data_IF_331727938557
#
_entry.id   IF_331727938557
#
_cell.length_a   1.000
_cell.length_b   1.000
_cell.length_c   1.000
_cell.angle_alpha   90.00
_cell.angle_beta   90.00
_cell.angle_gamma   90.00
#
_symmetry.space_group_name_H-M   'P 1'
#
loop_
_entity.id
_entity.type
_entity.pdbx_description
1 polymer ?
#
# COMPACT_ATOMS: atom_id res chain seq x y z
N UNK A 1 -39.87 -34.03 44.08
CA UNK A 1 -39.29 -33.41 44.59
C UNK A 1 -38.00 -34.06 43.95
N UNK A 2 -36.90 -35.27 44.66
CA UNK A 2 -36.12 -36.02 44.23
C UNK A 2 -35.88 -35.80 43.23
N UNK A 3 -37.08 -36.28 41.74
CA UNK A 3 -36.92 -36.67 40.13
C UNK A 3 -36.88 -35.63 39.53
N UNK A 4 -37.06 -34.25 39.92
CA UNK A 4 -36.97 -33.18 39.83
C UNK A 4 -35.67 -32.48 39.61
N UNK A 5 -35.00 -32.84 40.98
CA UNK A 5 -33.60 -32.31 41.23
C UNK A 5 -32.38 -32.96 40.66
N UNK A 6 -32.84 -34.24 40.11
CA UNK A 6 -31.95 -35.08 39.34
C UNK A 6 -31.91 -35.06 37.97
N UNK A 7 -32.93 -34.47 37.50
CA UNK A 7 -33.32 -34.32 35.91
C UNK A 7 -32.40 -32.70 35.84
N UNK A 8 -32.91 -31.83 36.74
CA UNK A 8 -31.58 -30.53 36.81
C UNK A 8 -30.16 -30.50 36.82
N UNK A 9 -29.56 -31.58 37.95
CA UNK A 9 -28.68 -31.87 37.72
C UNK A 9 -28.04 -32.78 36.46
N UNK A 10 -28.67 -33.39 35.85
CA UNK A 10 -28.26 -34.16 34.47
C UNK A 10 -28.52 -33.23 33.58
N UNK A 11 -29.02 -31.96 33.32
CA UNK A 11 -28.92 -30.74 32.53
C UNK A 11 -27.65 -29.88 32.54
N UNK A 12 -27.33 -29.81 34.04
CA UNK A 12 -26.07 -29.17 34.37
C UNK A 12 -24.66 -29.15 33.71
N UNK A 13 -24.81 -29.92 32.72
CA UNK A 13 -23.65 -30.70 32.21
C UNK A 13 -23.24 -30.77 31.24
N UNK A 14 -24.34 -30.65 30.38
CA UNK A 14 -24.58 -29.93 29.11
C UNK A 14 -24.76 -28.68 28.50
N UNK A 15 -24.84 -27.68 29.28
CA UNK A 15 -24.25 -26.25 28.86
C UNK A 15 -23.26 -25.85 28.63
N UNK A 16 -22.53 -26.91 29.98
CA UNK A 16 -20.63 -27.03 30.15
C UNK A 16 -19.92 -27.09 28.81
N UNK A 17 -20.91 -28.05 27.91
CA UNK A 17 -19.71 -28.38 26.95
C UNK A 17 -19.95 -27.89 25.58
N UNK A 18 -21.05 -26.52 25.61
CA UNK A 18 -21.39 -25.54 24.66
C UNK A 18 -19.81 -24.41 24.80
N UNK A 19 -18.67 -24.75 25.44
CA UNK A 19 -17.99 -23.68 25.34
C UNK A 19 -16.77 -24.28 24.42
N UNK A 20 -16.79 -23.98 23.00
CA UNK A 20 -15.54 -23.62 22.45
C UNK A 20 -15.99 -24.34 20.88
N UNK A 21 -16.04 -23.48 20.02
CA UNK A 21 -15.17 -23.97 19.10
C UNK A 21 -14.69 -21.79 19.35
N UNK A 22 -13.00 -22.18 20.13
CA UNK A 22 -11.70 -20.83 19.60
C UNK A 22 -11.79 -21.20 18.04
N UNK A 23 -12.25 -21.64 17.05
CA UNK A 23 -12.29 -20.97 16.08
C UNK A 23 -11.54 -19.73 15.75
N UNK A 24 -10.53 -19.16 15.29
CA UNK A 24 -9.84 -18.36 14.83
C UNK A 24 -11.09 -17.46 14.26
N UNK A 25 -10.96 -16.26 14.58
CA UNK A 25 -12.30 -15.16 13.84
C UNK A 25 -11.30 -14.47 12.88
N UNK A 26 -12.61 -14.79 11.97
CA UNK A 26 -11.46 -14.30 10.34
C UNK A 26 -12.39 -13.15 10.13
N UNK A 27 -11.72 -11.57 9.98
CA UNK A 27 -12.34 -10.28 9.21
C UNK A 27 -11.79 -10.26 8.05
N UNK A 28 -12.44 -9.68 7.19
CA UNK A 28 -11.77 -9.53 5.71
C UNK A 28 -12.56 -7.69 5.67
N UNK A 29 -11.48 -7.21 4.61
CA UNK A 29 -11.80 -5.78 3.88
C UNK A 29 -11.43 -5.80 2.80
N UNK A 30 -12.35 -5.82 1.37
CA UNK A 30 -11.70 -5.43 0.29
C UNK A 30 -12.27 -3.56 0.10
N UNK A 31 -11.39 -2.67 -0.51
CA UNK A 31 -11.52 -0.97 -0.42
C UNK A 31 -10.98 -0.75 -1.45
N UNK A 32 -10.59 0.57 -1.95
CA UNK A 32 -10.07 1.40 -2.88
C UNK A 32 -9.17 2.38 -2.27
N UNK A 33 -7.89 2.52 -2.45
CA UNK A 33 -7.21 3.50 -1.62
C UNK A 33 -5.84 3.20 -2.69
N UNK A 34 -4.31 4.30 -2.97
CA UNK A 34 -3.83 4.31 -3.27
C UNK A 34 -4.21 4.21 -4.85
N UNK A 35 -4.84 4.35 -5.56
CA UNK A 35 -5.22 4.30 -6.58
C UNK A 35 -5.01 2.61 -7.23
N UNK A 36 -6.02 2.23 -6.24
CA UNK A 36 -5.58 0.24 -6.81
C UNK A 36 -6.97 -0.16 -5.40
N UNK A 37 -6.91 -1.79 -6.26
CA UNK A 37 -7.69 -2.11 -4.59
C UNK A 37 -7.07 -2.28 -4.03
N UNK A 38 -7.63 -2.66 -2.77
CA UNK A 38 -6.99 -3.17 -1.55
C UNK A 38 -7.33 -4.21 -0.89
N UNK A 39 -6.25 -5.39 -0.26
CA UNK A 39 -7.56 -6.55 0.58
C UNK A 39 -6.58 -6.56 1.90
N UNK A 40 -7.21 -7.13 2.64
CA UNK A 40 -6.79 -7.31 3.75
C UNK A 40 -7.88 -8.49 4.75
N UNK A 41 -7.19 -9.28 4.98
CA UNK A 41 -7.61 -10.46 5.68
C UNK A 41 -6.50 -11.17 7.23
N UNK A 42 -7.41 -10.68 8.27
CA UNK A 42 -6.51 -11.28 9.69
C UNK A 42 -7.24 -12.25 10.25
N UNK A 43 -6.61 -13.47 11.07
CA UNK A 43 -6.85 -14.43 11.77
C UNK A 43 -6.85 -14.52 13.25
N UNK A 44 -7.40 -14.06 14.02
CA UNK A 44 -7.08 -13.90 15.37
C UNK A 44 -8.57 -13.44 16.36
N UNK A 45 -8.30 -13.35 17.56
CA UNK A 45 -9.57 -12.82 18.69
C UNK A 45 -10.04 -11.77 18.39
N UNK A 46 -8.90 -10.38 17.72
CA UNK A 46 -9.02 -9.32 17.48
C UNK A 46 -9.21 -8.75 15.92
N UNK A 47 -9.34 -9.38 15.14
CA UNK A 47 -9.66 -9.65 13.98
C UNK A 47 -9.91 -8.47 13.10
N UNK A 48 -11.80 -8.34 13.55
CA UNK A 48 -12.57 -7.53 13.34
C UNK A 48 -11.65 -5.84 13.49
N UNK A 49 -11.03 -5.67 14.64
CA UNK A 49 -10.68 -4.32 15.23
C UNK A 49 -9.61 -4.33 14.19
N UNK A 50 -8.58 -5.16 14.25
CA UNK A 50 -7.32 -5.13 13.44
C UNK A 50 -7.31 -4.97 12.36
N UNK A 51 -9.01 -5.82 11.48
CA UNK A 51 -8.64 -4.81 10.04
C UNK A 51 -9.30 -3.73 9.48
N UNK A 52 -10.18 -2.59 10.67
CA UNK A 52 -10.53 -1.58 10.99
C UNK A 52 -9.65 -0.80 10.92
N UNK A 53 -8.67 -1.07 12.00
CA UNK A 53 -7.23 -0.13 11.84
C UNK A 53 -6.41 -0.47 11.07
N UNK A 54 -6.43 -1.45 10.56
CA UNK A 54 -5.61 -1.51 9.00
C UNK A 54 -6.20 -0.68 8.02
N UNK A 55 -7.30 -0.93 7.95
CA UNK A 55 -8.33 0.36 6.48
C UNK A 55 -8.03 2.01 6.92
N UNK A 56 -7.85 1.78 8.28
CA UNK A 56 -7.99 3.39 9.01
C UNK A 56 -6.67 4.34 8.29
N UNK A 57 -5.53 3.25 8.53
CA UNK A 57 -4.25 3.33 8.29
C UNK A 57 -3.76 3.57 6.94
N UNK A 58 -4.38 2.59 5.81
CA UNK A 58 -4.12 2.98 4.59
C UNK A 58 -4.97 4.11 4.19
N UNK A 59 -5.85 4.56 4.79
CA UNK A 59 -6.92 5.71 4.15
C UNK A 59 -6.42 6.67 4.29
N UNK A 60 -5.41 6.80 5.81
CA UNK A 60 -4.52 7.80 5.91
C UNK A 60 -3.68 8.53 5.55
N UNK A 61 -2.75 7.07 5.29
CA UNK A 61 -1.77 7.43 4.38
C UNK A 61 -1.64 7.57 2.66
N UNK A 62 -3.21 7.11 2.24
CA UNK A 62 -3.63 7.71 0.66
C UNK A 62 -3.63 9.43 0.95
N UNK A 63 -4.06 9.89 2.09
CA UNK A 63 -4.85 11.31 2.05
C UNK A 63 -3.18 11.68 2.56
N UNK A 64 -2.39 11.36 2.73
CA UNK A 64 -1.06 11.94 3.14
C UNK A 64 0.12 12.23 2.15
N UNK A 65 0.22 11.05 1.60
CA UNK A 65 1.11 11.42 0.02
C UNK A 65 0.28 11.44 -1.31
N UNK A 66 -0.83 11.38 -1.36
CA UNK A 66 -1.30 11.67 -2.67
C UNK A 66 -1.04 12.72 -3.25
N UNK A 67 -0.42 12.51 -4.40
CA UNK A 67 -0.22 13.65 -5.70
C UNK A 67 -1.83 14.49 -6.00
N UNK A 68 -2.39 13.71 -6.14
CA UNK A 68 -3.73 14.39 -7.05
C UNK A 68 -4.67 14.84 -6.08
N UNK A 69 -4.40 14.33 -4.87
CA UNK A 69 -4.94 15.24 -3.80
C UNK A 69 -4.57 16.79 -2.94
N UNK A 70 -4.87 17.77 -3.13
CA UNK A 70 -3.94 18.91 -3.38
C UNK A 70 -3.73 19.05 -1.61
N UNK A 71 -4.36 18.88 -0.73
CA UNK A 71 -4.28 19.05 0.60
C UNK A 71 -3.57 18.19 0.95
N UNK A 72 -3.15 17.11 0.64
CA UNK A 72 -1.94 16.27 1.38
C UNK A 72 -1.00 17.19 1.37
N UNK A 73 -0.22 16.10 2.34
CA UNK A 73 1.79 16.81 2.71
C UNK A 73 2.33 16.96 1.40
N UNK A 74 2.21 15.67 0.68
CA UNK A 74 3.23 16.16 -0.83
C UNK A 74 2.85 17.03 -1.52
N UNK A 75 1.26 16.87 -1.88
CA UNK A 75 1.01 17.67 -2.76
C UNK A 75 1.35 19.31 -2.51
N UNK A 76 0.84 19.51 -1.36
CA UNK A 76 1.21 20.93 -0.60
C UNK A 76 2.82 21.23 -0.72
N UNK A 77 3.85 20.08 -0.61
CA UNK A 77 5.34 20.64 -0.67
C UNK A 77 5.68 20.62 -2.55
N UNK A 78 5.11 19.73 -3.19
CA UNK A 78 5.01 19.78 -4.24
C UNK A 78 4.96 21.43 -4.90
N UNK A 79 3.45 21.62 -4.50
CA UNK A 79 2.70 23.23 -4.70
C UNK A 79 3.90 24.81 -4.32
N UNK A 80 4.46 24.23 -3.41
CA UNK A 80 5.15 25.45 -2.36
C UNK A 80 6.55 24.84 -2.69
N UNK A 81 7.32 24.52 -3.17
CA UNK A 81 8.84 23.88 -3.62
C UNK A 81 9.18 23.32 -2.21
N UNK A 82 8.67 23.75 -0.64
CA UNK A 82 9.45 23.21 0.55
C UNK A 82 8.37 23.11 1.79
N UNK A 83 8.39 22.29 2.70
CA UNK A 83 7.87 21.84 3.60
C UNK A 83 8.47 21.20 5.05
N UNK A 84 7.87 21.44 5.89
CA UNK A 84 8.11 20.79 7.02
C UNK A 84 7.40 19.26 7.20
N UNK A 85 8.76 18.20 7.24
CA UNK A 85 7.51 16.69 7.17
C UNK A 85 7.04 16.32 8.74
N UNK A 86 5.89 15.32 8.46
CA UNK A 86 5.13 14.85 9.44
C UNK A 86 6.13 13.61 9.39
N UNK A 87 6.18 12.55 10.90
CA UNK A 87 6.80 11.82 10.47
C UNK A 87 6.79 10.50 9.80
N UNK A 88 5.70 10.54 8.96
CA UNK A 88 5.46 9.29 7.85
C UNK A 88 6.52 9.52 6.48
N UNK A 89 6.15 11.14 6.36
CA UNK A 89 6.88 11.46 5.17
C UNK A 89 8.44 12.05 5.38
N UNK A 90 8.68 12.27 6.53
CA UNK A 90 10.06 11.92 6.68
C UNK A 90 10.45 10.76 6.79
N UNK A 91 10.18 9.84 7.19
CA UNK A 91 10.30 8.47 7.42
C UNK A 91 11.07 7.83 5.40
N UNK A 92 9.72 8.49 4.68
CA UNK A 92 10.27 8.18 3.39
C UNK A 92 10.92 8.97 2.55
N UNK A 93 11.02 9.94 2.54
CA UNK A 93 12.42 10.72 2.28
C UNK A 93 13.34 9.88 2.65
N UNK A 94 14.33 9.58 3.96
CA UNK A 94 15.16 9.22 4.16
C UNK A 94 15.36 7.50 3.53
N UNK A 95 13.74 7.12 3.57
CA UNK A 95 14.19 5.41 2.54
C UNK A 95 14.04 5.73 1.23
N UNK A 96 13.72 7.12 0.45
CA UNK A 96 13.56 7.44 -0.88
C UNK A 96 15.50 8.06 -0.46
N UNK A 97 15.56 8.94 0.10
CA UNK A 97 17.37 9.09 -0.21
C UNK A 97 18.65 7.91 -0.28
N UNK A 98 17.86 6.98 0.75
CA UNK A 98 19.16 5.66 0.62
C UNK A 98 18.67 5.17 -0.07
N UNK A 99 17.71 4.78 -0.71
CA UNK A 99 17.21 3.58 -2.04
C UNK A 99 17.64 4.48 -3.32
N UNK A 100 18.02 5.97 -3.69
CA UNK A 100 18.49 6.23 -4.66
C UNK A 100 19.86 6.22 -4.44
N UNK A 101 21.05 6.27 -2.83
CA UNK A 101 22.18 5.68 -3.48
C UNK A 101 22.25 4.47 -3.15
N UNK A 102 21.99 4.10 -2.95
CA UNK A 102 21.69 2.17 -2.91
C UNK A 102 21.16 1.58 -4.32
N UNK A 103 20.86 2.23 -5.01
CA UNK A 103 20.41 1.92 -6.81
C UNK A 103 21.61 2.96 -7.99
N UNK A 104 22.47 3.51 -7.88
CA UNK A 104 22.70 4.65 -8.00
C UNK A 104 21.95 6.10 -8.63
N UNK A 105 21.14 5.89 -8.26
CA UNK A 105 19.86 7.06 -8.82
C UNK A 105 18.57 6.23 -9.95
N UNK A 106 18.70 4.99 -9.64
CA UNK A 106 17.93 3.99 -10.41
C UNK A 106 16.27 4.28 -9.83
N UNK A 107 16.10 4.52 -8.69
CA UNK A 107 15.16 4.67 -7.79
C UNK A 107 15.83 5.98 -7.55
N UNK A 108 14.34 7.45 -7.93
CA UNK A 108 14.32 8.96 -7.75
C UNK A 108 13.25 9.04 -7.34
N UNK A 109 13.07 10.12 -5.98
CA UNK A 109 11.38 10.54 -5.67
C UNK A 109 11.13 11.90 -6.43
N UNK A 110 11.99 12.26 -6.88
CA UNK A 110 11.87 13.32 -7.66
C UNK A 110 11.41 13.19 -8.95
N UNK A 111 10.89 12.04 -9.51
CA UNK A 111 10.37 11.65 -10.69
C UNK A 111 8.90 12.21 -11.30
N UNK A 112 8.35 12.95 -10.16
CA UNK A 112 7.39 13.69 -10.69
C UNK A 112 7.04 14.55 -12.15
N UNK A 113 8.12 15.03 -12.24
CA UNK A 113 7.90 16.07 -13.35
C UNK A 113 7.92 14.84 -14.89
N UNK A 114 8.44 14.05 -14.88
CA UNK A 114 8.72 12.75 -15.71
C UNK A 114 6.84 11.94 -15.80
N UNK A 115 6.41 12.10 -14.85
CA UNK A 115 5.80 11.36 -14.70
C UNK A 115 4.01 12.16 -14.93
N UNK A 116 3.94 13.43 -14.69
CA UNK A 116 3.25 14.18 -15.29
C UNK A 116 3.12 14.50 -16.80
N UNK A 117 4.47 14.49 -17.24
CA UNK A 117 4.98 14.45 -18.88
C UNK A 117 4.12 13.44 -19.37
N UNK A 118 4.64 12.55 -18.94
CA UNK A 118 3.73 10.86 -19.61
C UNK A 118 2.41 10.87 -19.25
N UNK A 119 1.88 11.60 -18.32
CA UNK A 119 0.40 11.26 -18.21
C UNK A 119 -0.17 10.59 -16.95
N UNK A 120 0.73 9.90 -16.11
CA UNK A 120 0.57 9.46 -15.32
C UNK A 120 -0.40 9.66 -14.13
N UNK A 121 -0.21 11.04 -13.67
CA UNK A 121 -1.03 11.97 -13.28
C UNK A 121 -2.87 12.05 -13.27
N UNK A 122 -2.61 12.17 -14.87
CA UNK A 122 -3.81 12.53 -15.04
C UNK A 122 -4.69 11.90 -15.61
N UNK A 123 -3.66 10.69 -15.80
CA UNK A 123 -4.46 9.37 -16.91
C UNK A 123 -4.55 9.68 -18.43
N UNK A 124 -4.15 10.44 -19.11
CA UNK A 124 -4.12 10.90 -20.25
C UNK A 124 -2.78 10.90 -20.74
N UNK A 125 -2.04 9.79 -21.07
CA UNK A 125 -1.37 9.20 -21.41
C UNK A 125 -0.71 9.27 -22.44
N UNK A 126 0.72 9.61 -22.81
CA UNK A 126 1.30 10.62 -24.25
C UNK A 126 2.62 10.21 -24.17
N UNK A 127 3.58 10.13 -25.16
CA UNK A 127 4.70 9.59 -25.19
C UNK A 127 5.31 11.31 -25.55
N UNK A 128 6.02 11.63 -24.73
CA UNK A 128 6.78 13.06 -24.85
C UNK A 128 7.79 12.78 -25.81
N UNK A 129 7.91 14.10 -26.45
CA UNK A 129 8.92 14.41 -27.37
C UNK A 129 10.54 14.75 -26.65
N UNK A 130 11.20 14.51 -27.48
CA UNK A 130 12.92 14.02 -26.95
C UNK A 130 13.17 15.38 -25.92
N UNK A 131 12.99 16.62 -26.62
CA UNK A 131 12.82 18.04 -25.90
C UNK A 131 12.39 18.47 -24.38
N UNK A 132 11.33 17.59 -24.45
CA UNK A 132 10.55 17.90 -23.26
C UNK A 132 10.87 16.80 -22.15
N UNK A 133 10.98 16.02 -22.54
CA UNK A 133 11.25 14.53 -21.93
C UNK A 133 13.36 15.06 -20.86
N UNK A 134 13.82 15.45 -22.12
CA UNK A 134 15.04 16.18 -21.65
C UNK A 134 15.03 17.26 -20.37
N UNK A 135 14.04 17.98 -20.65
CA UNK A 135 13.51 19.25 -19.61
C UNK A 135 12.97 18.50 -18.03
N UNK A 136 12.28 17.71 -18.54
CA UNK A 136 11.97 17.83 -17.31
C UNK A 136 13.04 16.42 -16.40
N UNK A 137 13.75 15.67 -17.31
CA UNK A 137 15.01 15.13 -16.49
C UNK A 137 15.89 15.82 -15.71
N UNK A 138 15.80 17.00 -16.33
CA UNK A 138 16.94 18.20 -15.98
C UNK A 138 16.09 18.30 -14.46
N UNK A 139 15.39 18.30 -13.65
CA UNK A 139 14.16 18.27 -13.09
C UNK A 139 14.55 17.39 -11.82
N UNK A 140 14.87 15.84 -12.24
CA UNK A 140 15.24 14.81 -11.48
C UNK A 140 16.34 14.99 -10.74
N UNK A 141 16.81 14.55 -9.60
CA UNK A 141 17.82 14.36 -8.64
C UNK A 141 17.34 14.54 -7.84
N UNK A 142 18.04 13.22 -7.06
CA UNK A 142 18.03 13.28 -5.22
C UNK A 142 18.79 14.38 -4.25
N UNK A 143 20.00 14.66 -5.10
CA UNK A 143 20.98 15.44 -4.60
C UNK A 143 20.93 16.87 -5.20
N UNK A 144 19.85 17.10 -5.80
CA UNK A 144 19.44 18.57 -5.96
C UNK A 144 18.21 18.72 -4.43
N UNK A 145 17.82 17.82 -3.69
CA UNK A 145 16.45 18.58 -3.02
C UNK A 145 17.44 18.23 -1.57
N UNK A 146 17.47 19.46 -0.86
CA UNK A 146 17.43 20.38 -0.08
C UNK A 146 16.76 19.08 1.49
N UNK A 147 17.65 18.48 1.97
CA UNK A 147 16.54 18.00 3.02
C UNK A 147 17.64 17.55 4.83
N UNK A 148 16.90 18.17 5.47
CA UNK A 148 17.93 18.78 6.64
C UNK A 148 16.75 18.76 8.33
N UNK A 149 17.43 18.90 9.32
CA UNK A 149 16.77 18.63 10.68
C UNK A 149 16.54 20.48 10.92
N UNK A 150 15.50 20.76 10.88
CA UNK A 150 15.07 21.99 11.48
C UNK A 150 14.92 22.19 13.04
N UNK A 151 15.18 23.47 13.48
CA UNK A 151 14.53 23.37 14.93
C UNK A 151 13.17 24.48 14.91
N UNK A 152 12.20 24.22 15.33
CA UNK A 152 11.09 25.02 15.76
C UNK A 152 10.49 25.18 16.94
N UNK A 153 10.03 26.49 17.11
CA UNK A 153 9.59 27.14 18.36
C UNK A 153 8.12 26.67 18.72
N UNK A 154 7.18 26.34 19.53
CA UNK A 154 5.85 26.36 19.37
C UNK A 154 5.67 27.54 20.85
N UNK A 155 6.37 28.13 21.23
CA UNK A 155 5.81 29.19 21.83
C UNK A 155 5.73 28.58 23.42
N UNK A 156 5.71 27.37 23.71
CA UNK A 156 5.38 26.91 24.99
C UNK A 156 6.53 25.83 25.18
N UNK A 157 7.77 26.22 26.42
CA UNK A 157 8.62 25.41 26.95
C UNK A 157 10.21 25.29 26.21
N UNK A 158 10.82 24.70 26.76
CA UNK A 158 12.73 25.27 26.77
C UNK A 158 12.77 24.27 26.15
N UNK A 159 12.02 23.39 25.52
CA UNK A 159 11.97 21.84 24.62
C UNK A 159 12.32 22.44 22.88
N UNK A 160 13.53 22.31 22.22
CA UNK A 160 13.84 22.75 20.67
C UNK A 160 13.00 21.45 19.98
N UNK A 161 11.66 21.79 20.18
CA UNK A 161 11.44 20.68 18.74
C UNK A 161 12.04 20.38 17.60
N UNK A 162 12.52 19.54 16.91
CA UNK A 162 12.70 19.08 15.60
C UNK A 162 11.76 18.77 14.73
N UNK A 163 12.23 19.20 13.66
CA UNK A 163 11.21 18.46 12.87
C UNK A 163 12.19 18.12 11.13
N UNK A 164 12.14 17.48 10.38
CA UNK A 164 12.70 17.33 8.77
C UNK A 164 12.22 18.43 8.12
N UNK A 165 13.03 19.27 7.52
CA UNK A 165 11.96 20.18 6.46
C UNK A 165 12.66 19.19 4.95
N UNK A 166 11.82 19.66 3.72
CA UNK A 166 12.45 19.33 2.48
C UNK A 166 12.03 20.72 1.75
N UNK A 167 13.28 20.96 1.00
CA UNK A 167 13.15 21.72 -0.16
C UNK A 167 13.41 21.65 -1.60
N UNK A 168 12.82 21.72 -2.41
CA UNK A 168 12.82 21.13 -4.01
C UNK A 168 13.34 22.53 -4.91
N UNK A 169 13.94 22.27 -5.53
CA UNK A 169 14.42 23.08 -7.30
C UNK A 169 13.11 23.86 -7.62
N UNK A 170 12.72 24.89 -8.28
CA UNK A 170 11.62 25.35 -8.99
C UNK A 170 11.06 24.62 -10.40
N UNK A 171 10.03 24.36 -10.31
CA UNK A 171 9.74 23.13 -11.35
C UNK A 171 10.32 21.55 -10.85
N UNK A 172 10.81 21.36 -9.83
CA UNK A 172 10.91 19.89 -8.86
C UNK A 172 9.89 19.57 -8.43
N UNK A 173 9.26 18.29 -8.56
CA UNK A 173 8.29 17.62 -7.53
C UNK A 173 9.21 16.10 -7.05
N UNK A 174 8.31 15.77 -5.97
CA UNK A 174 8.21 14.37 -5.29
C UNK A 174 7.08 13.30 -5.28
N UNK A 175 7.32 12.16 -5.56
CA UNK A 175 6.43 10.90 -5.75
C UNK A 175 6.79 9.88 -4.61
N UNK A 176 6.20 9.80 -3.74
CA UNK A 176 6.66 8.17 -2.76
C UNK A 176 5.67 7.06 -3.23
N UNK A 177 5.12 7.06 -4.67
CA UNK A 177 4.46 5.85 -5.00
C UNK A 177 4.90 4.67 -5.38
N UNK A 178 6.31 4.26 -5.61
CA UNK A 178 7.34 3.61 -5.55
C UNK A 178 7.61 2.59 -3.93
N UNK A 179 7.49 3.69 -3.40
CA UNK A 179 7.61 3.25 -1.84
C UNK A 179 6.23 3.22 -0.98
N UNK A 180 5.13 3.75 -0.91
CA UNK A 180 4.21 4.06 0.00
C UNK A 180 3.49 2.33 0.03
N UNK A 181 3.53 1.80 -0.85
CA UNK A 181 2.78 0.32 -0.31
C UNK A 181 3.80 -0.42 0.24
N UNK A 182 4.91 -0.29 0.30
CA UNK A 182 5.72 -0.96 1.10
C UNK A 182 5.80 -0.86 2.16
N UNK A 183 5.83 0.88 2.65
CA UNK A 183 5.47 1.60 3.72
C UNK A 183 4.36 0.90 4.55
N UNK A 184 3.42 1.23 3.74
CA UNK A 184 1.91 0.81 4.38
C UNK A 184 1.62 -0.24 4.67
N UNK A 185 2.46 -1.36 4.34
CA UNK A 185 2.73 -2.66 4.64
C UNK A 185 3.49 -2.50 5.99
N UNK A 186 4.34 -2.63 6.27
CA UNK A 186 5.20 -2.28 7.35
C UNK A 186 3.75 -1.47 8.12
N UNK A 187 3.53 -0.57 8.27
CA UNK A 187 2.66 -0.03 9.40
C UNK A 187 1.28 -0.92 9.63
N UNK A 188 0.97 -1.67 8.37
CA UNK A 188 -0.16 -3.11 8.68
C UNK A 188 0.60 -4.12 9.81
N UNK A 189 1.77 -4.32 9.53
CA UNK A 189 2.53 -5.24 10.74
C UNK A 189 2.81 -4.63 12.14
N UNK A 190 3.04 -3.65 12.22
CA UNK A 190 2.76 -2.83 13.45
C UNK A 190 1.36 -2.90 14.00
N UNK A 191 0.63 -2.56 13.03
CA UNK A 191 -0.93 -2.93 13.91
C UNK A 191 -0.86 -3.88 14.26
N UNK A 192 -0.98 -4.92 13.26
CA UNK A 192 -1.50 -6.49 13.89
C UNK A 192 -0.75 -7.20 14.69
N UNK A 193 0.59 -6.33 15.82
CA UNK A 193 1.44 -6.30 16.79
C UNK A 193 0.74 -5.97 17.67
N UNK A 194 0.07 -4.95 17.31
CA UNK A 194 -0.91 -4.11 18.51
C UNK A 194 -1.89 -5.21 19.12
N UNK A 195 -2.29 -6.07 17.88
CA UNK A 195 -3.72 -6.75 18.45
C UNK A 195 -3.75 -8.39 18.60
N UNK A 196 -4.59 -9.02 18.93
CA UNK A 196 -4.36 -10.81 18.93
C UNK A 196 -4.83 -10.80 17.27
N UNK A 197 -3.66 -10.90 16.72
CA UNK A 197 -4.15 -11.40 15.04
C UNK A 197 -3.05 -12.87 15.16
N UNK A 198 -3.34 -13.93 14.87
CA UNK A 198 -2.69 -15.19 14.68
C UNK A 198 -1.88 -15.30 13.29
N UNK A 199 -2.43 -14.59 12.01
CA UNK A 199 -2.23 -14.85 10.89
C UNK A 199 -3.33 -13.56 10.45
N UNK A 200 -2.42 -13.09 9.18
CA UNK A 200 -3.11 -12.29 8.35
C UNK A 200 -2.29 -12.64 6.64
N UNK A 201 -3.20 -12.09 6.05
CA UNK A 201 -2.15 -11.68 4.74
C UNK A 201 -3.44 -10.46 3.93
N UNK A 202 -2.25 -9.95 3.26
CA UNK A 202 -3.48 -8.42 2.83
C UNK A 202 -2.55 -8.50 1.05
N UNK A 203 -3.00 -7.40 0.23
CA UNK A 203 -2.73 -7.11 -1.12
C UNK A 203 -2.77 -5.85 -1.31
N UNK A 204 -2.07 -5.36 -1.50
CA UNK A 204 -1.92 -3.64 -1.70
C UNK A 204 -1.90 -3.43 -3.46
N UNK A 205 -2.48 -3.60 -4.08
CA UNK A 205 -2.71 -3.32 -5.15
C UNK A 205 -1.17 -4.73 -6.18
N UNK A 206 -1.64 -5.57 -5.55
CA UNK A 206 -0.85 -6.21 -6.16
C UNK A 206 1.05 -6.88 -5.26
N UNK A 207 0.98 -5.88 -4.27
CA UNK A 207 1.74 -5.66 -3.15
C UNK A 207 1.74 -6.74 -2.22
N UNK A 208 1.48 -8.07 -2.54
CA UNK A 208 1.08 -9.02 -1.35
C UNK A 208 2.32 -9.41 -0.21
N UNK A 209 1.50 -9.43 1.41
CA UNK A 209 2.47 -9.67 2.52
C UNK A 209 1.45 -10.85 2.88
N UNK A 210 2.24 -11.81 3.75
CA UNK A 210 1.82 -12.70 4.34
C UNK A 210 2.07 -12.63 5.93
N UNK A 211 1.29 -12.54 6.88
CA UNK A 211 1.71 -12.07 8.46
C UNK A 211 1.50 -13.19 9.22
N UNK A 212 2.65 -13.96 9.48
CA UNK A 212 2.93 -14.85 10.04
C UNK A 212 2.43 -16.38 9.30
N UNK A 213 2.29 -17.90 9.61
CA UNK A 213 1.66 -19.15 9.00
C UNK A 213 0.20 -18.61 9.14
N UNK A 214 -0.31 -19.83 8.24
CA UNK A 214 -1.97 -20.03 8.38
C UNK A 214 -2.12 -20.40 9.76
N UNK A 215 -3.08 -19.99 9.98
CA UNK A 215 -4.21 -20.62 11.21
C UNK A 215 -3.82 -22.42 11.66
N UNK A 216 -3.40 -22.95 10.74
CA UNK A 216 -3.44 -24.28 10.89
C UNK A 216 -2.24 -25.12 10.94
N UNK A 217 -1.10 -23.83 10.74
CA UNK A 217 0.26 -23.62 11.24
C UNK A 217 0.76 -24.48 9.58
N UNK A 218 0.22 -24.50 8.26
CA UNK A 218 0.68 -24.95 6.93
C UNK A 218 1.26 -23.18 6.56
N UNK A 219 2.26 -23.20 5.72
CA UNK A 219 2.59 -21.97 4.75
C UNK A 219 1.69 -21.64 3.75
N UNK A 220 1.36 -20.32 3.85
CA UNK A 220 1.12 -19.34 2.58
C UNK A 220 1.45 -19.80 1.28
N UNK A 221 0.43 -19.91 0.69
CA UNK A 221 0.93 -20.16 -1.03
C UNK A 221 0.37 -19.14 -1.98
N UNK A 222 1.18 -18.27 -2.45
CA UNK A 222 0.95 -17.23 -3.10
C UNK A 222 0.89 -17.53 -5.08
N UNK A 223 0.20 -17.62 -5.47
CA UNK A 223 0.33 -17.81 -6.89
C UNK A 223 0.62 -16.19 -7.72
N UNK A 224 1.53 -16.41 -8.90
CA UNK A 224 1.99 -15.61 -9.17
C UNK A 224 1.61 -15.33 -10.56
N UNK A 225 0.74 -14.28 -10.70
CA UNK A 225 -0.26 -14.41 -12.16
C UNK A 225 1.38 -13.77 -13.61
N UNK A 226 1.02 -15.40 -14.42
CA UNK A 226 1.68 -15.09 -16.07
C UNK A 226 1.41 -13.86 -16.47
N UNK A 227 2.53 -12.98 -16.52
CA UNK A 227 2.46 -12.05 -17.29
C UNK A 227 1.90 -11.87 -18.96
N UNK A 228 2.58 -12.91 -19.07
CA UNK A 228 2.82 -13.20 -20.66
C UNK A 228 1.13 -14.31 -21.27
N UNK A 229 0.54 -14.65 -20.10
CA UNK A 229 -0.52 -15.71 -20.58
C UNK A 229 -1.64 -15.18 -21.80
N UNK A 230 -1.60 -13.52 -21.90
CA UNK A 230 -2.28 -12.99 -23.26
C UNK A 230 -1.78 -12.63 -23.84
N UNK A 231 0.01 -12.95 -23.70
CA UNK A 231 0.91 -11.98 -25.18
C UNK A 231 0.88 -13.24 -26.23
N UNK A 232 0.31 -13.21 -27.24
CA UNK A 232 0.85 -14.17 -28.36
C UNK A 232 1.55 -13.63 -29.08
N UNK A 233 3.23 -14.47 -28.58
CA UNK A 233 4.43 -14.26 -28.78
C UNK A 233 4.46 -14.53 -30.50
N UNK A 234 3.63 -14.96 -31.56
CA UNK A 234 3.62 -14.79 -32.83
C UNK A 234 2.82 -13.85 -33.34
N UNK A 235 2.56 -12.83 -32.76
CA UNK A 235 2.25 -11.19 -33.65
C UNK A 235 3.55 -10.45 -33.88
N UNK A 236 4.20 -10.48 -33.89
CA UNK A 236 5.73 -10.16 -34.25
C UNK A 236 5.04 -10.56 -36.31
N UNK A 237 5.51 -9.21 -37.02
CA UNK A 237 4.61 -9.39 -38.40
C UNK A 237 3.80 -9.58 -39.20
N UNK A 238 2.68 -8.74 -38.98
CA UNK A 238 1.74 -8.60 -39.97
C UNK A 238 0.97 -7.27 -39.88
N UNK A 239 1.58 -6.24 -40.15
CA UNK A 239 0.57 -4.95 -39.97
C UNK A 239 -0.41 -5.20 -41.64
N UNK A 240 -1.76 -5.27 -40.99
CA UNK A 240 -2.59 -5.10 -42.38
C UNK A 240 -3.72 -5.79 -41.99
N UNK A 241 -4.82 -5.66 -41.48
CA UNK A 241 -5.88 -6.26 -41.58
C UNK A 241 -7.02 -6.12 -40.83
N UNK A 242 -8.20 -5.18 -40.84
CA UNK A 242 -8.96 -5.43 -40.42
C UNK A 242 -10.05 -6.20 -40.06
N UNK A 243 -10.67 -6.10 -38.64
CA UNK A 243 -11.63 -6.92 -38.80
C UNK A 243 -12.15 -6.93 -36.73
N UNK A 244 -13.42 -6.23 -36.73
CA UNK A 244 -13.91 -5.81 -35.34
C UNK A 244 -14.25 -7.54 -35.50
N UNK A 245 -14.55 -8.23 -33.89
CA UNK A 245 -15.67 -8.93 -33.44
C UNK A 245 -15.91 -9.01 -32.43
N UNK A 246 -17.07 -7.94 -31.92
CA UNK A 246 -17.55 -8.60 -30.40
C UNK A 246 -17.48 -9.82 -29.70
N UNK A 247 -17.38 -10.47 -28.32
CA UNK A 247 -17.79 -11.29 -28.02
C UNK A 247 -17.82 -10.65 -26.47
N UNK A 248 -18.57 -10.20 -25.79
CA UNK A 248 -18.97 -9.99 -24.53
C UNK A 248 -19.33 -11.76 -24.25
N UNK A 249 -18.13 -12.45 -23.26
CA UNK A 249 -18.72 -13.57 -22.50
C UNK A 249 -17.94 -13.47 -20.94
N UNK A 250 -19.01 -13.30 -20.31
CA UNK A 250 -18.22 -13.07 -18.57
C UNK A 250 -17.53 -13.63 -18.37
N UNK A 251 -16.77 -13.55 -17.66
CA UNK A 251 -15.40 -13.64 -16.28
C UNK A 251 -16.20 -13.87 -15.72
N UNK A 252 -16.04 -15.69 -15.69
CA UNK A 252 -16.47 -16.63 -14.23
C UNK A 252 -14.45 -16.80 -13.85
N UNK A 253 -14.32 -16.35 -12.56
CA UNK A 253 -13.00 -16.35 -11.76
C UNK A 253 -12.21 -17.38 -11.96
N UNK A 254 -10.96 -17.19 -12.81
CA UNK A 254 -10.15 -18.26 -13.66
C UNK A 254 -9.57 -18.87 -12.09
N UNK A 255 -9.38 -20.30 -11.90
CA UNK A 255 -8.72 -20.83 -10.88
C UNK A 255 -6.90 -20.61 -11.17
N UNK A 256 -6.25 -19.76 -10.05
CA UNK A 256 -5.25 -19.65 -10.79
C UNK A 256 -4.28 -21.31 -10.43
N UNK A 257 -3.34 -21.32 -11.70
CA UNK A 257 -2.53 -22.57 -11.74
C UNK A 257 -1.43 -22.47 -10.81
N UNK A 258 -0.76 -23.19 -9.89
CA UNK A 258 0.26 -23.67 -9.00
C UNK A 258 1.30 -24.37 -9.54
N UNK A 259 2.21 -22.86 -9.47
CA UNK A 259 3.69 -23.61 -10.19
C UNK A 259 4.07 -24.42 -8.89
N UNK A 260 4.46 -25.83 -9.13
CA UNK A 260 4.86 -27.15 -8.21
C UNK A 260 6.53 -27.00 -7.86
#
# INVERSE_FOLDING_TARGET
LILQIMRMLLLMPVMLLCQGCSGSRQASVNFYAMDTVMQITCYGKDADAAVEAAQAEIVRLDELLSIGNKSSEVSRINQNSAGLLSEDVAALADYALMLNRLTDGAYDMTILPVMELWGFTTGEYAVPGEDELAKALALCGSDLVTYNEVSYNTGSEENENKKCQLELLDGQGIDFGGLAKGYASDRLVQIFDGYDVKSAYFSLGGNVYCYHRKTDGSDWNIAIENPLKNFDYNRGDDAGGEGAGESTEGVSGGAFDYLG
#
